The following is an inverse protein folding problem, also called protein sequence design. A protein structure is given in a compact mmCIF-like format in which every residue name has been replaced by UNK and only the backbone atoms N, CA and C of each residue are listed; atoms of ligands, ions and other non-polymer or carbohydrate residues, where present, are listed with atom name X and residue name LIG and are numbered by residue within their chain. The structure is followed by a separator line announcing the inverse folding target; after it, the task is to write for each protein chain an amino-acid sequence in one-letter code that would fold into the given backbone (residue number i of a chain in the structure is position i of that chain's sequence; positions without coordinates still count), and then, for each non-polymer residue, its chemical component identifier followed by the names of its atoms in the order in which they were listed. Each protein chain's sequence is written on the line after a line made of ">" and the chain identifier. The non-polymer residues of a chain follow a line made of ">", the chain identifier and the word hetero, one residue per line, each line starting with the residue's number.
data_IF_683239004980
#
_entry.id   IF_683239004980
#
_cell.length_a   1.000
_cell.length_b   1.000
_cell.length_c   1.000
_cell.angle_alpha   90.00
_cell.angle_beta   90.00
_cell.angle_gamma   90.00
#
_symmetry.space_group_name_H-M   'P 1'
#
loop_
_entity.id
_entity.type
_entity.pdbx_description
1 polymer ?
#
# COMPACT_ATOMS: atom_id res chain seq x y z
N UNK A 1 25.76 -3.64 -24.46
CA UNK A 1 24.58 -4.21 -24.08
C UNK A 1 24.16 -3.96 -22.19
N UNK A 2 23.56 -2.99 -21.71
CA UNK A 2 23.64 -2.95 -20.08
C UNK A 2 22.79 -1.34 -19.66
N UNK A 3 22.89 -0.37 -20.17
CA UNK A 3 22.08 1.13 -20.00
C UNK A 3 20.66 0.60 -19.45
N UNK A 4 20.07 -0.34 -20.73
CA UNK A 4 18.45 -0.37 -20.25
C UNK A 4 18.11 -1.32 -19.15
N UNK A 5 18.80 -2.24 -18.85
CA UNK A 5 18.81 -3.16 -17.60
C UNK A 5 18.80 -2.25 -16.36
N UNK A 6 20.32 -1.08 -16.02
CA UNK A 6 20.20 -0.69 -15.52
C UNK A 6 19.20 0.58 -15.16
N UNK A 7 18.42 0.94 -16.04
CA UNK A 7 17.60 1.72 -16.05
C UNK A 7 16.31 1.60 -15.24
N UNK A 8 16.19 0.38 -15.93
CA UNK A 8 14.48 -0.55 -15.87
C UNK A 8 15.03 -1.02 -14.00
N UNK A 9 16.20 -1.59 -13.83
CA UNK A 9 16.97 -1.53 -12.18
C UNK A 9 16.81 -0.16 -11.56
N UNK A 10 16.77 0.61 -11.92
CA UNK A 10 16.80 2.40 -11.00
C UNK A 10 15.09 2.32 -10.93
N UNK A 11 14.32 1.82 -12.33
CA UNK A 11 13.38 2.57 -11.88
C UNK A 11 12.35 1.74 -11.03
N UNK A 12 12.33 0.05 -11.32
CA UNK A 12 12.25 -0.62 -10.09
C UNK A 12 12.07 -0.60 -9.09
N UNK A 13 13.74 -0.26 -8.34
CA UNK A 13 14.13 0.05 -7.05
C UNK A 13 13.42 1.65 -6.62
N UNK A 14 13.19 2.79 -7.34
CA UNK A 14 12.70 3.62 -6.93
C UNK A 14 11.06 3.55 -6.53
N UNK A 15 10.54 2.40 -7.09
CA UNK A 15 9.23 1.81 -6.93
C UNK A 15 9.18 0.86 -5.53
N UNK A 16 10.09 0.37 -5.57
CA UNK A 16 9.79 -0.05 -3.82
C UNK A 16 10.46 0.47 -2.90
N UNK A 17 11.03 1.55 -3.25
CA UNK A 17 11.25 2.50 -2.01
C UNK A 17 10.55 3.44 -1.82
N UNK A 18 9.47 3.68 -2.76
CA UNK A 18 8.61 4.88 -2.53
C UNK A 18 7.47 4.00 -1.93
N UNK A 19 6.89 2.70 -1.87
CA UNK A 19 6.18 1.72 -1.14
C UNK A 19 6.62 1.62 0.18
N UNK A 20 8.15 1.34 0.55
CA UNK A 20 8.75 1.03 1.63
C UNK A 20 8.25 2.69 2.46
N UNK A 21 8.49 3.77 2.05
CA UNK A 21 7.99 4.86 2.73
C UNK A 21 6.81 4.81 3.30
N UNK A 22 5.90 4.94 2.28
CA UNK A 22 4.57 4.47 2.90
C UNK A 22 4.16 3.49 3.88
N UNK A 23 4.58 2.85 4.30
CA UNK A 23 4.96 1.64 5.57
C UNK A 23 5.25 2.17 6.50
N UNK A 24 6.65 2.89 6.88
CA UNK A 24 6.81 3.75 7.26
C UNK A 24 6.61 4.46 8.07
N UNK A 25 5.80 5.36 6.89
CA UNK A 25 5.25 6.57 7.53
C UNK A 25 3.99 6.27 8.12
N UNK A 26 3.30 5.25 7.31
CA UNK A 26 1.90 4.43 9.15
C UNK A 26 2.35 4.49 10.25
N UNK A 27 3.32 3.99 10.32
CA UNK A 27 3.64 4.01 11.88
C UNK A 27 3.97 5.50 12.82
N UNK A 28 4.02 6.60 11.95
CA UNK A 28 4.16 7.92 12.76
C UNK A 28 2.23 8.21 12.57
N UNK A 29 1.66 7.89 11.46
CA UNK A 29 0.26 8.27 11.19
C UNK A 29 -0.56 7.51 12.61
N UNK A 30 0.14 6.29 12.85
CA UNK A 30 -1.06 5.09 13.72
C UNK A 30 -1.19 6.03 14.97
N UNK A 31 0.12 6.75 16.05
CA UNK A 31 -0.55 7.61 17.20
C UNK A 31 -0.90 8.64 17.11
N UNK A 32 -1.21 9.63 15.85
CA UNK A 32 -1.59 10.41 16.10
C UNK A 32 -3.36 10.15 15.63
N UNK A 33 -3.56 9.50 14.76
CA UNK A 33 -4.78 8.77 14.43
C UNK A 33 -5.33 8.38 16.03
N UNK A 34 -4.63 7.58 16.55
CA UNK A 34 -5.22 7.06 17.83
C UNK A 34 -5.55 8.77 18.91
N UNK A 35 -5.33 9.61 18.50
CA UNK A 35 -5.56 10.67 19.52
C UNK A 35 -6.48 11.69 19.13
N UNK A 36 -6.56 11.61 17.34
CA UNK A 36 -7.48 12.00 16.93
C UNK A 36 -9.17 11.18 16.69
N UNK A 37 -9.19 9.76 16.83
CA UNK A 37 -10.29 8.95 17.07
C UNK A 37 -10.51 7.89 17.94
N UNK A 38 -9.99 8.42 19.09
CA UNK A 38 -10.85 7.96 20.66
C UNK A 38 -9.83 6.66 20.15
N UNK A 39 -9.23 5.63 19.83
CA UNK A 39 -9.39 4.18 19.27
C UNK A 39 -8.58 4.08 20.12
N UNK A 40 -9.55 2.49 20.41
CA UNK A 40 -8.98 1.16 21.58
C UNK A 40 -8.12 0.98 21.24
N UNK A 41 -7.22 0.01 22.34
CA UNK A 41 -5.99 -0.44 22.01
C UNK A 41 -6.12 -1.88 21.10
N UNK A 42 -7.67 -2.56 21.16
CA UNK A 42 -8.18 -3.31 20.19
C UNK A 42 -8.26 -3.21 18.50
N UNK A 43 -8.26 -2.50 18.32
CA UNK A 43 -9.12 -1.66 17.21
C UNK A 43 -7.32 -1.07 16.55
N UNK A 44 -6.53 -0.47 16.93
CA UNK A 44 -4.85 -0.31 17.40
C UNK A 44 -4.30 -1.75 16.36
N UNK A 45 -4.66 -2.90 16.73
CA UNK A 45 -4.26 -4.17 16.67
C UNK A 45 -4.50 -4.67 15.35
N UNK A 46 -6.36 -4.57 15.12
CA UNK A 46 -6.74 -4.44 13.76
C UNK A 46 -6.38 -3.90 12.97
N UNK A 47 -5.68 -2.59 12.84
CA UNK A 47 -5.27 -1.91 11.80
C UNK A 47 -4.39 -2.21 11.34
N UNK A 48 -3.32 -2.63 12.18
CA UNK A 48 -1.76 -3.23 11.94
C UNK A 48 -2.07 -4.23 11.26
N UNK A 49 -2.79 -5.09 11.47
CA UNK A 49 -3.49 -6.83 10.92
C UNK A 49 -3.98 -6.53 9.16
N UNK A 50 -4.66 -5.28 9.20
CA UNK A 50 -5.39 -5.71 7.45
C UNK A 50 -4.83 -5.07 6.78
N UNK A 51 -3.67 -4.81 6.89
CA UNK A 51 -2.80 -4.14 6.06
C UNK A 51 -1.76 -5.73 5.47
N UNK A 52 -1.53 -6.37 6.13
CA UNK A 52 -1.09 -7.68 6.49
C UNK A 52 -1.94 -8.81 5.49
N UNK A 53 -3.06 -8.71 6.13
CA UNK A 53 -4.44 -9.04 4.91
C UNK A 53 -4.30 -8.58 3.69
N UNK A 54 -4.44 -7.54 3.22
CA UNK A 54 -4.43 -6.79 2.60
C UNK A 54 -3.59 -7.11 1.44
N UNK A 55 -2.26 -7.32 2.01
CA UNK A 55 -0.81 -7.86 1.18
C UNK A 55 -1.04 -9.24 0.65
N UNK A 56 -1.62 -10.15 1.23
CA UNK A 56 -1.96 -11.59 0.97
C UNK A 56 -2.48 -12.00 0.03
N UNK A 57 -3.60 -11.38 0.34
CA UNK A 57 -4.35 -10.89 -0.89
C UNK A 57 -4.73 -10.52 -2.35
N UNK A 58 -3.62 -9.32 -2.05
CA UNK A 58 -2.98 -8.33 -3.04
C UNK A 58 -1.85 -9.25 -3.58
N UNK A 59 -0.90 -9.81 -3.20
CA UNK A 59 -0.33 -10.90 -3.80
C UNK A 59 -0.20 -12.03 -4.51
N UNK A 60 -2.16 -12.81 -3.90
CA UNK A 60 -2.12 -13.61 -4.80
C UNK A 60 -2.98 -12.74 -5.89
N UNK A 61 -3.91 -12.41 -5.65
CA UNK A 61 -4.50 -11.41 -7.02
C UNK A 61 -3.29 -10.87 -8.16
N UNK A 62 -2.68 -10.19 -7.68
CA UNK A 62 -1.59 -9.23 -8.53
C UNK A 62 -0.52 -10.26 -8.83
N UNK A 63 -0.06 -11.18 -8.48
CA UNK A 63 0.60 -12.09 -8.60
C UNK A 63 0.24 -12.75 -9.86
N UNK A 64 -0.91 -13.23 -9.77
CA UNK A 64 -1.93 -14.18 -10.80
C UNK A 64 -1.51 -13.30 -12.08
N UNK A 65 -2.38 -11.76 -11.88
CA UNK A 65 -2.24 -10.75 -13.30
C UNK A 65 -1.38 -10.66 -13.30
N UNK A 66 0.08 -10.37 -13.22
CA UNK A 66 1.18 -9.77 -13.74
C UNK A 66 1.69 -10.81 -14.44
N UNK A 67 1.52 -12.25 -14.41
CA UNK A 67 1.71 -13.55 -15.48
C UNK A 67 1.15 -13.16 -16.09
N UNK A 68 -0.33 -13.08 -16.07
CA UNK A 68 -0.57 -13.15 -17.33
C UNK A 68 -1.14 -11.99 -18.42
N UNK A 69 -0.97 -10.50 -17.63
CA UNK A 69 -1.20 -9.57 -18.19
C UNK A 69 0.38 -8.92 -18.54
N UNK A 70 1.44 -8.94 -18.02
CA UNK A 70 3.03 -8.60 -18.06
C UNK A 70 3.30 -7.43 -17.11
N UNK A 71 4.78 -8.34 -16.56
CA UNK A 71 4.74 -7.47 -15.03
C UNK A 71 4.99 -5.90 -15.28
N UNK A 72 5.23 -5.68 -16.37
CA UNK A 72 5.21 -4.03 -16.58
C UNK A 72 4.00 -2.87 -16.20
N UNK A 73 3.06 -3.89 -17.14
CA UNK A 73 1.68 -2.89 -16.52
C UNK A 73 1.28 -3.30 -15.39
N UNK A 74 1.32 -4.28 -14.66
CA UNK A 74 1.08 -4.86 -13.09
C UNK A 74 1.33 -3.52 -12.43
N UNK A 75 2.77 -3.71 -13.11
CA UNK A 75 3.63 -2.51 -12.01
C UNK A 75 2.86 -0.91 -11.83
N UNK A 76 2.56 -0.31 -12.99
CA UNK A 76 2.65 0.65 -12.88
C UNK A 76 0.67 1.04 -12.97
N UNK A 77 -0.44 -0.17 -12.92
CA UNK A 77 -1.27 -0.29 -12.22
C UNK A 77 -1.68 -0.19 -10.40
N UNK A 78 -0.73 -1.13 -10.31
CA UNK A 78 -0.68 -0.99 -8.96
C UNK A 78 -0.31 0.09 -8.25
N UNK A 79 1.00 0.51 -8.73
CA UNK A 79 1.87 2.39 -8.22
C UNK A 79 0.35 2.87 -8.13
N UNK A 80 -0.20 3.06 -9.36
CA UNK A 80 -1.84 4.27 -9.61
C UNK A 80 -2.67 4.17 -8.41
N UNK A 81 -3.39 2.60 -8.45
CA UNK A 81 -3.89 2.42 -7.27
C UNK A 81 -3.42 2.74 -5.85
N UNK A 82 -2.47 2.23 -5.47
CA UNK A 82 -1.79 2.53 -4.06
C UNK A 82 -1.76 4.09 -4.32
N UNK A 83 -1.33 4.68 -5.34
CA UNK A 83 -1.40 6.22 -4.49
C UNK A 83 -2.92 7.05 -4.59
N UNK A 84 -3.64 6.63 -5.31
CA UNK A 84 -5.13 6.78 -5.23
C UNK A 84 -5.71 6.46 -3.80
N UNK A 85 -5.50 5.44 -3.65
CA UNK A 85 -5.71 4.65 -2.28
C UNK A 85 -5.45 5.65 -1.24
N UNK A 86 -4.50 5.97 -1.30
CA UNK A 86 -3.08 6.82 -0.35
C UNK A 86 -3.90 8.26 0.02
N UNK A 87 -4.30 8.94 -1.25
CA UNK A 87 -4.81 10.49 -1.41
C UNK A 87 -6.33 10.02 -0.56
N UNK A 88 -7.01 9.30 -1.13
CA UNK A 88 -8.20 8.85 -0.43
C UNK A 88 -8.41 8.72 0.60
N UNK A 89 -7.15 7.57 1.59
CA UNK A 89 -7.31 7.89 2.51
C UNK A 89 -7.04 8.96 3.81
N UNK A 90 -6.15 9.97 2.80
CA UNK A 90 -5.44 11.35 3.60
C UNK A 90 -6.88 11.86 4.31
N UNK A 91 -8.26 12.32 2.93
CA UNK A 91 -9.30 13.14 2.86
C UNK A 91 -10.50 11.90 4.00
N UNK A 92 -10.08 10.88 4.64
CA UNK A 92 -11.08 10.17 5.33
C UNK A 92 -11.24 10.29 6.89
N UNK A 93 -11.66 10.87 7.37
CA UNK A 93 -11.76 11.15 9.04
C UNK A 93 -12.87 10.38 10.04
N UNK A 94 -13.53 9.09 8.70
CA UNK A 94 -13.66 8.19 9.63
C UNK A 94 -12.87 6.51 10.52
N UNK A 95 -13.34 6.14 10.98
CA UNK A 95 -12.23 5.12 11.36
C UNK A 95 -12.81 3.80 10.47
N UNK A 96 -14.12 3.21 10.20
CA UNK A 96 -14.36 2.56 9.05
C UNK A 96 -13.61 2.36 7.75
N UNK A 97 -13.68 4.00 7.46
CA UNK A 97 -13.33 3.93 6.08
C UNK A 97 -12.11 4.06 5.85
N UNK A 98 -11.08 4.41 6.64
CA UNK A 98 -9.47 4.22 7.21
C UNK A 98 -8.86 3.17 6.97
N UNK A 99 -9.86 2.27 7.54
CA UNK A 99 -9.60 0.53 7.65
C UNK A 99 -9.60 0.13 6.70
N UNK A 100 -10.58 0.68 5.56
CA UNK A 100 -10.80 0.10 4.18
C UNK A 100 -10.00 0.65 3.33
N UNK A 101 -9.73 1.40 3.31
CA UNK A 101 -8.41 2.23 2.36
C UNK A 101 -6.99 1.73 2.54
N UNK A 102 -6.63 1.21 3.84
CA UNK A 102 -5.32 0.50 4.52
C UNK A 102 -5.72 -1.19 3.69
N UNK A 103 -6.69 -1.69 3.88
CA UNK A 103 -7.01 -3.15 3.35
C UNK A 103 -6.67 -3.13 1.62
N UNK A 104 -7.14 -1.53 1.21
CA UNK A 104 -6.79 -1.75 -0.25
C UNK A 104 -5.51 -1.20 -0.64
N UNK A 105 -5.01 -0.46 0.36
CA UNK A 105 -3.49 -0.22 -0.03
C UNK A 105 -2.50 -1.17 0.32
N UNK A 106 -2.95 -2.19 1.05
CA UNK A 106 -2.12 -3.36 1.48
C UNK A 106 -2.22 -4.15 0.48
N UNK A 107 -3.40 -3.90 -0.48
CA UNK A 107 -4.10 -5.37 -1.27
C UNK A 107 -3.51 -4.65 -2.67
N UNK A 108 -2.99 -3.76 -3.07
CA UNK A 108 -2.35 -2.81 -3.77
C UNK A 108 -0.85 -3.77 -4.00
#
# INVERSE_FOLDING_TARGET
>A
YGKFHYFLLAVCGFVSTSEEMDVISMSFILPSAQCDLHLTTEAKGWLSSIIFIGMMAGAYAWGSVADALGRRKVLIVISFMNALCIVASSFSQSYELFMFFRFLNGAA
#
